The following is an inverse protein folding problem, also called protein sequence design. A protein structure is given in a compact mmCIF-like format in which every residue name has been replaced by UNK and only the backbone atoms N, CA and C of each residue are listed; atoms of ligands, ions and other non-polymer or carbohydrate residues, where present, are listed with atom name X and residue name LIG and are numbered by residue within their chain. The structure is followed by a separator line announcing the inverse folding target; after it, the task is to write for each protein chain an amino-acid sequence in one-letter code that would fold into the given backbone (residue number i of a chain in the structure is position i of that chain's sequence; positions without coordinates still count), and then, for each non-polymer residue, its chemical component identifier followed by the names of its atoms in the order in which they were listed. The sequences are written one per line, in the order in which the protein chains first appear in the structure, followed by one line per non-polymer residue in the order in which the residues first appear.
data_IF_713158060058
#
_entry.id   IF_713158060058
#
_cell.length_a   1.000
_cell.length_b   1.000
_cell.length_c   1.000
_cell.angle_alpha   90.00
_cell.angle_beta   90.00
_cell.angle_gamma   90.00
#
_symmetry.space_group_name_H-M   'P 1'
#
loop_
_entity.id
_entity.type
_entity.pdbx_description
1 polymer ?
#
# COMPACT_ATOMS: atom_id res chain seq x y z
N UNK A 1 -11.07 -5.66 0.01
CA UNK A 1 -10.65 -4.35 1.01
C UNK A 1 -11.36 -4.09 2.45
N UNK A 2 -10.37 -3.56 3.39
CA UNK A 2 -11.48 -2.93 4.60
C UNK A 2 -12.51 -2.03 4.62
N UNK A 3 -13.82 -2.60 4.78
CA UNK A 3 -15.33 -1.41 4.38
C UNK A 3 -15.31 -0.22 5.42
N UNK A 4 -13.96 0.26 6.02
CA UNK A 4 -14.39 1.28 7.16
C UNK A 4 -12.90 2.07 7.62
N UNK A 5 -13.46 2.99 7.88
CA UNK A 5 -11.86 4.03 7.95
C UNK A 5 -11.14 3.38 9.24
N UNK A 6 -10.02 3.93 9.38
CA UNK A 6 -9.07 3.72 10.42
C UNK A 6 -9.77 4.67 11.52
N UNK A 7 -9.29 4.15 12.74
CA UNK A 7 -9.74 4.70 13.99
C UNK A 7 -8.21 6.24 13.78
N UNK A 8 -9.31 7.61 14.24
CA UNK A 8 -7.90 8.36 14.37
C UNK A 8 -7.80 8.38 15.87
N UNK A 9 -6.56 9.48 16.29
CA UNK A 9 -5.98 9.50 17.31
C UNK A 9 -7.02 9.83 18.31
N UNK A 10 -7.92 10.62 18.25
CA UNK A 10 -8.59 11.23 18.93
C UNK A 10 -9.71 10.53 19.75
N UNK A 11 -9.96 9.31 18.47
CA UNK A 11 -10.73 8.20 18.78
C UNK A 11 -10.06 6.87 19.19
N UNK A 12 -9.06 6.58 19.17
CA UNK A 12 -8.10 5.95 20.10
C UNK A 12 -7.56 6.41 21.37
N UNK A 13 -7.78 7.60 21.57
CA UNK A 13 -7.59 7.99 22.86
C UNK A 13 -8.95 7.85 23.84
N UNK A 14 -9.84 7.84 23.02
CA UNK A 14 -11.61 7.96 23.98
C UNK A 14 -11.38 6.09 24.24
N UNK A 15 -11.22 5.06 23.69
CA UNK A 15 -11.59 3.98 23.29
C UNK A 15 -10.16 3.63 24.46
N UNK A 16 -9.27 4.52 24.69
CA UNK A 16 -8.55 4.05 25.95
C UNK A 16 -8.83 4.55 27.45
N UNK A 17 -9.42 5.94 27.53
CA UNK A 17 -10.53 6.58 28.29
C UNK A 17 -11.55 5.19 28.97
N UNK A 18 -12.59 4.98 27.99
CA UNK A 18 -13.93 4.48 28.04
C UNK A 18 -13.38 3.04 28.46
N UNK A 19 -11.89 2.34 27.82
CA UNK A 19 -11.95 1.11 28.63
C UNK A 19 -10.86 1.37 29.50
N UNK A 20 -10.38 2.31 30.32
CA UNK A 20 -10.51 2.64 32.21
C UNK A 20 -11.78 2.68 32.73
N UNK A 21 -12.72 3.16 32.34
CA UNK A 21 -13.80 3.04 32.38
C UNK A 21 -14.37 2.08 32.67
N UNK A 22 -13.87 0.28 32.53
CA UNK A 22 -14.89 -0.64 32.16
C UNK A 22 -15.54 -1.05 31.62
N UNK A 23 -16.16 0.02 30.55
CA UNK A 23 -17.28 -0.27 29.65
C UNK A 23 -17.10 -1.28 28.98
N UNK A 24 -18.15 -1.84 28.33
CA UNK A 24 -17.86 -3.57 27.35
C UNK A 24 -17.42 -2.53 25.80
N UNK A 25 -16.84 -3.53 25.15
CA UNK A 25 -16.65 -3.55 23.73
C UNK A 25 -17.99 -3.19 23.21
N UNK A 26 -19.04 -3.41 23.28
CA UNK A 26 -20.02 -2.97 22.42
C UNK A 26 -20.85 -1.69 22.65
N UNK A 27 -20.46 -1.09 24.26
CA UNK A 27 -20.76 0.42 24.75
C UNK A 27 -19.53 1.07 23.95
N UNK A 28 -18.58 0.85 24.26
CA UNK A 28 -17.27 1.38 23.43
C UNK A 28 -16.93 1.67 21.67
N UNK A 29 -18.05 0.34 21.33
CA UNK A 29 -18.18 0.79 19.69
C UNK A 29 -19.83 1.74 19.51
N UNK A 30 -20.37 1.63 20.22
CA UNK A 30 -21.36 2.64 19.97
C UNK A 30 -20.91 3.98 20.22
N UNK A 31 -20.54 4.02 21.10
CA UNK A 31 -19.73 5.80 21.47
C UNK A 31 -19.11 6.36 20.51
N UNK A 32 -17.97 5.64 19.77
CA UNK A 32 -17.44 6.00 18.72
C UNK A 32 -17.73 5.85 17.43
N UNK A 33 -19.21 5.22 17.20
CA UNK A 33 -19.02 4.96 16.11
C UNK A 33 -18.46 3.55 15.15
N UNK A 34 -18.31 3.23 15.62
CA UNK A 34 -17.42 2.02 15.23
C UNK A 34 -18.20 0.86 15.14
N UNK A 35 -17.15 -0.41 14.55
CA UNK A 35 -17.65 -1.72 15.08
C UNK A 35 -17.37 -2.36 16.28
N UNK A 36 -17.47 -3.39 17.12
CA UNK A 36 -17.35 -3.93 17.88
C UNK A 36 -15.57 -4.00 17.56
N UNK A 37 -15.69 -5.18 16.36
CA UNK A 37 -14.18 -5.70 15.77
C UNK A 37 -13.59 -4.73 15.95
N UNK A 38 -13.58 -3.54 15.81
CA UNK A 38 -12.57 -2.25 15.73
C UNK A 38 -11.31 -1.68 16.92
N UNK A 39 -12.63 -1.72 18.13
CA UNK A 39 -12.68 -1.43 18.89
C UNK A 39 -11.56 -2.45 19.89
N UNK A 40 -12.01 -4.05 19.66
CA UNK A 40 -11.23 -5.38 20.04
C UNK A 40 -10.17 -5.02 19.64
N UNK A 41 -9.54 -4.60 18.34
CA UNK A 41 -8.43 -5.19 17.39
C UNK A 41 -7.66 -4.09 17.87
N UNK A 42 -7.94 -2.71 18.19
CA UNK A 42 -6.94 -1.86 18.95
C UNK A 42 -6.35 -2.04 19.90
N UNK A 43 -7.41 -2.30 20.44
CA UNK A 43 -7.42 -3.13 22.47
C UNK A 43 -6.21 -4.00 22.93
N UNK A 44 -6.49 -4.67 21.21
CA UNK A 44 -5.49 -6.09 21.40
C UNK A 44 -3.67 -5.88 21.56
N UNK A 45 -3.86 -4.73 20.71
CA UNK A 45 -2.36 -4.42 20.24
C UNK A 45 -2.28 -2.65 19.73
N UNK A 46 -2.68 -1.74 20.31
CA UNK A 46 -2.95 -0.80 20.48
C UNK A 46 -1.91 0.45 19.42
N UNK A 47 -0.14 -0.07 20.36
CA UNK A 47 0.56 0.67 19.58
C UNK A 47 0.97 0.74 18.11
N UNK A 48 0.97 -0.87 17.53
CA UNK A 48 0.67 -1.88 16.20
C UNK A 48 -0.52 -1.32 15.49
N UNK A 49 -1.30 -0.40 16.00
CA UNK A 49 -3.07 -0.43 15.66
C UNK A 49 -2.57 -0.11 14.07
N UNK A 50 -2.89 -0.71 12.80
CA UNK A 50 -2.78 -0.51 11.40
C UNK A 50 -1.86 0.35 10.91
N UNK A 51 -1.15 -0.05 11.71
CA UNK A 51 0.60 0.20 11.32
C UNK A 51 1.17 -0.55 10.02
N UNK A 52 0.92 -1.88 9.81
CA UNK A 52 0.92 -2.65 8.77
C UNK A 52 0.63 -2.48 7.34
N UNK A 53 1.26 -1.07 6.86
CA UNK A 53 1.24 -1.19 5.22
C UNK A 53 0.82 -2.72 4.46
N UNK A 54 -0.05 -2.29 3.53
CA UNK A 54 -0.57 -3.19 2.42
C UNK A 54 0.42 -2.86 1.53
N UNK A 55 1.01 -4.48 1.17
CA UNK A 55 1.95 -4.60 -0.31
C UNK A 55 1.03 -4.15 -1.23
N UNK A 56 1.16 -3.20 -2.47
CA UNK A 56 0.55 -3.06 -3.41
C UNK A 56 0.35 -3.79 -4.01
N UNK A 57 -0.32 -3.88 -5.32
CA UNK A 57 0.17 -4.64 -6.66
C UNK A 57 1.32 -4.90 -7.00
N UNK A 58 1.75 -6.16 -7.10
CA UNK A 58 3.15 -6.59 -7.74
C UNK A 58 3.45 -5.81 -9.36
N UNK A 59 4.74 -5.63 -9.23
CA UNK A 59 5.22 -4.64 -10.68
C UNK A 59 4.89 -5.44 -11.51
N UNK A 60 4.26 -5.42 -12.71
CA UNK A 60 4.33 -6.10 -14.20
C UNK A 60 5.84 -6.57 -14.57
N UNK A 61 6.92 -5.83 -14.37
CA UNK A 61 7.91 -5.81 -14.91
C UNK A 61 8.53 -6.56 -13.66
N UNK A 62 9.56 -8.14 -13.70
CA UNK A 62 10.18 -8.34 -13.05
C UNK A 62 11.65 -7.59 -12.81
N UNK A 63 12.28 -8.17 -11.98
CA UNK A 63 13.40 -7.46 -11.51
C UNK A 63 14.98 -7.54 -12.42
N UNK A 64 15.25 -8.54 -13.44
CA UNK A 64 15.18 -9.02 -14.85
C UNK A 64 14.97 -7.89 -15.90
N UNK A 65 13.65 -7.74 -16.29
CA UNK A 65 12.97 -6.72 -17.42
C UNK A 65 12.94 -5.78 -16.86
N UNK A 66 13.07 -5.12 -15.60
CA UNK A 66 13.04 -3.67 -15.09
C UNK A 66 14.93 -3.73 -15.86
N UNK A 67 15.86 -4.34 -15.48
CA UNK A 67 17.36 -4.03 -15.48
C UNK A 67 17.37 -4.23 -17.34
N UNK A 68 16.79 -5.25 -17.53
CA UNK A 68 17.18 -5.27 -19.55
C UNK A 68 16.08 -3.86 -19.88
N UNK A 69 15.34 -3.00 -19.47
CA UNK A 69 15.11 -1.91 -19.90
C UNK A 69 15.94 -0.63 -19.82
N UNK A 70 16.48 -0.54 -18.94
CA UNK A 70 17.18 0.58 -18.31
C UNK A 70 18.40 0.09 -19.45
N UNK A 71 19.20 -1.12 -19.31
CA UNK A 71 20.56 -1.52 -20.00
C UNK A 71 20.32 -0.72 -21.53
N UNK A 72 19.03 -1.36 -22.06
CA UNK A 72 18.50 -0.64 -23.68
C UNK A 72 17.88 0.22 -23.73
N UNK A 73 17.44 1.42 -22.98
CA UNK A 73 17.36 2.74 -22.82
C UNK A 73 18.48 3.18 -22.90
N UNK A 74 19.61 3.12 -21.98
CA UNK A 74 21.11 3.94 -22.09
C UNK A 74 22.08 3.15 -22.92
N UNK A 75 22.53 2.29 -23.00
CA UNK A 75 23.52 1.87 -23.60
C UNK A 75 23.36 1.77 -25.38
N UNK A 76 21.87 1.54 -25.73
CA UNK A 76 21.55 1.39 -26.74
C UNK A 76 20.75 2.36 -27.30
N UNK A 77 20.55 2.96 -26.65
CA UNK A 77 19.54 4.12 -27.11
C UNK A 77 18.33 3.67 -27.81
N UNK A 78 17.68 3.07 -27.17
CA UNK A 78 15.92 2.12 -27.94
C UNK A 78 14.93 2.78 -27.61
N UNK A 79 14.11 2.91 -28.23
CA UNK A 79 12.88 3.66 -28.19
C UNK A 79 11.76 2.69 -26.97
N UNK A 80 11.25 3.60 -26.24
CA UNK A 80 10.29 2.10 -26.16
C UNK A 80 9.47 1.16 -26.49
N UNK A 81 8.77 1.98 -27.63
CA UNK A 81 8.29 0.72 -28.11
C UNK A 81 9.10 -0.55 -28.95
N UNK A 82 10.95 -0.35 -29.49
CA UNK A 82 11.69 -1.42 -29.85
C UNK A 82 12.05 -2.22 -28.44
N UNK A 83 11.92 -1.43 -27.14
CA UNK A 83 12.45 -1.86 -25.75
C UNK A 83 11.22 -3.56 -25.91
N UNK A 84 10.02 -2.93 -25.89
CA UNK A 84 8.87 -3.75 -25.67
C UNK A 84 8.78 -5.00 -26.29
N UNK A 85 9.09 -4.78 -27.63
CA UNK A 85 9.51 -6.14 -28.80
C UNK A 85 10.78 -6.99 -28.04
N UNK A 86 12.11 -6.69 -27.55
CA UNK A 86 12.77 -6.97 -26.95
C UNK A 86 12.46 -7.84 -25.89
N UNK A 87 11.49 -7.33 -24.79
CA UNK A 87 11.19 -8.20 -23.66
C UNK A 87 9.80 -9.38 -24.15
N UNK A 88 10.48 -10.69 -23.35
CA UNK A 88 9.61 -11.61 -23.58
C UNK A 88 8.26 -11.42 -23.05
N UNK A 89 8.02 -10.45 -22.19
CA UNK A 89 7.11 -10.05 -21.59
C UNK A 89 5.84 -9.58 -22.18
N UNK A 90 4.33 -10.03 -22.32
CA UNK A 90 3.50 -8.50 -22.92
C UNK A 90 3.63 -7.32 -21.89
N UNK A 91 4.13 -6.49 -22.30
CA UNK A 91 4.21 -4.92 -21.30
C UNK A 91 4.16 -3.71 -21.88
N UNK A 92 3.24 -3.15 -22.02
CA UNK A 92 2.92 -2.04 -22.57
C UNK A 92 3.79 -0.93 -22.68
N UNK A 93 4.25 -0.06 -24.05
CA UNK A 93 4.62 0.42 -24.48
C UNK A 93 4.84 2.37 -23.09
N UNK A 94 3.52 2.05 -22.69
CA UNK A 94 3.65 3.43 -21.19
C UNK A 94 4.07 2.73 -20.06
N UNK A 95 4.04 1.59 -19.72
CA UNK A 95 4.81 0.94 -19.23
C UNK A 95 6.14 0.65 -18.54
N UNK A 96 6.49 0.80 -19.75
CA UNK A 96 7.97 0.96 -20.09
C UNK A 96 8.68 2.43 -20.34
N UNK A 97 7.94 3.23 -20.43
CA UNK A 97 8.06 4.80 -20.34
C UNK A 97 7.72 4.94 -18.93
N UNK A 98 6.65 4.93 -18.25
CA UNK A 98 6.49 5.54 -17.07
C UNK A 98 7.57 4.77 -16.12
N UNK A 99 8.66 3.30 -16.18
CA UNK A 99 9.29 2.84 -15.11
C UNK A 99 10.76 4.06 -15.72
N UNK A 100 11.21 4.16 -16.88
CA UNK A 100 12.38 4.95 -17.56
C UNK A 100 12.13 6.42 -17.07
N UNK A 101 10.53 7.23 -16.40
CA UNK A 101 10.50 8.14 -16.22
C UNK A 101 10.78 8.41 -14.46
N UNK A 102 10.35 7.28 -14.02
CA UNK A 102 10.50 7.04 -12.90
C UNK A 102 11.69 7.05 -12.05
N UNK A 103 12.72 6.60 -13.20
CA UNK A 103 14.42 7.00 -12.60
C UNK A 103 14.74 7.89 -13.27
N UNK A 104 14.41 8.99 -13.49
CA UNK A 104 14.95 10.51 -13.71
C UNK A 104 16.03 10.45 -14.47
N UNK A 105 17.15 9.56 -15.16
CA UNK A 105 18.35 9.48 -16.21
C UNK A 105 18.18 9.30 -16.95
N UNK A 106 16.87 9.65 -18.32
CA UNK A 106 17.03 10.16 -19.56
C UNK A 106 16.23 11.30 -19.63
#
# INVERSE_FOLDING_TARGET
MPGGTKLTLVEQDQIQVLKVQKLSLRAIAKTIGHSKNVAKNFLKDPHHYASKERAGRAFKLSERNHRAVFRHATINNKSSSQIVNLLSKPVSTRTVRRELQRNNNV
#
